data_IF_504782716731
#
_entry.id   IF_504782716731
#
_cell.length_a   1.000
_cell.length_b   1.000
_cell.length_c   1.000
_cell.angle_alpha   90.00
_cell.angle_beta   90.00
_cell.angle_gamma   90.00
#
_symmetry.space_group_name_H-M   'P 1'
#
loop_
_entity.id
_entity.type
_entity.pdbx_description
1 polymer ?
#
# COMPACT_ATOMS: atom_id res chain seq x y z
N UNK A 1 -14.85 42.16 -1.96
CA UNK A 1 -13.88 41.80 -2.59
C UNK A 1 -13.37 40.90 -0.96
N UNK A 2 -13.60 39.43 -1.19
CA UNK A 2 -13.72 38.47 -0.47
C UNK A 2 -13.12 37.88 -0.33
N UNK A 3 -11.77 37.38 -0.53
CA UNK A 3 -10.90 36.43 -0.59
C UNK A 3 -11.16 35.14 -0.11
N UNK A 4 -11.53 34.47 -1.15
CA UNK A 4 -12.25 33.23 -0.68
C UNK A 4 -10.80 32.64 -0.65
N UNK A 5 -10.09 32.33 0.94
CA UNK A 5 -9.01 31.66 0.79
C UNK A 5 -9.19 29.74 0.30
N UNK A 6 -8.95 29.66 -0.90
CA UNK A 6 -8.40 28.29 -1.22
C UNK A 6 -8.23 27.66 -0.46
N UNK A 7 -8.83 26.83 0.26
CA UNK A 7 -8.71 25.82 1.56
C UNK A 7 -7.94 24.81 0.55
N UNK A 8 -6.55 24.52 0.62
CA UNK A 8 -5.37 23.77 0.24
C UNK A 8 -6.34 22.30 0.10
N UNK A 9 -6.10 21.56 -1.12
CA UNK A 9 -6.72 20.36 -1.53
C UNK A 9 -5.51 19.41 -1.33
N UNK A 10 -5.00 19.72 -0.45
CA UNK A 10 -4.00 19.03 0.27
C UNK A 10 -3.82 18.91 1.88
N UNK A 11 -3.65 17.86 2.10
CA UNK A 11 -3.43 17.74 4.14
C UNK A 11 -2.33 17.08 3.96
N UNK A 12 -1.79 17.49 5.60
CA UNK A 12 -0.45 16.46 6.38
C UNK A 12 -0.81 15.21 6.38
N UNK A 13 -0.14 13.91 6.46
CA UNK A 13 -0.11 13.18 6.85
C UNK A 13 -0.55 12.61 8.55
N UNK A 14 -0.10 14.00 9.24
CA UNK A 14 -1.08 13.97 10.70
C UNK A 14 -2.47 14.25 10.43
N UNK A 15 -3.14 15.40 9.26
CA UNK A 15 -4.35 15.40 9.83
C UNK A 15 -5.13 14.15 8.47
N UNK A 16 -4.03 13.37 8.19
CA UNK A 16 -5.05 12.46 7.25
C UNK A 16 -5.07 10.93 8.22
N UNK A 17 -4.06 11.09 8.82
CA UNK A 17 -4.60 10.03 10.12
C UNK A 17 -5.65 10.30 10.69
N UNK A 18 -5.76 11.18 11.25
CA UNK A 18 -6.92 11.96 12.42
C UNK A 18 -8.67 11.85 11.76
N UNK A 19 -8.50 11.97 10.26
CA UNK A 19 -9.58 11.60 9.32
C UNK A 19 -10.05 10.32 9.39
N UNK A 20 -9.14 9.29 9.03
CA UNK A 20 -9.36 7.78 8.76
C UNK A 20 -9.28 7.45 10.23
N UNK A 21 -8.64 7.67 11.18
CA UNK A 21 -8.68 7.00 12.89
C UNK A 21 -9.71 6.73 13.19
N UNK A 22 -10.99 7.13 13.27
CA UNK A 22 -12.04 6.88 13.56
C UNK A 22 -12.54 5.67 13.32
N UNK A 23 -12.50 5.47 12.10
CA UNK A 23 -12.66 3.81 11.03
C UNK A 23 -11.60 2.71 11.47
N UNK A 24 -10.32 3.07 11.36
CA UNK A 24 -9.48 2.02 10.91
C UNK A 24 -8.50 1.82 12.40
N UNK A 25 -8.48 2.72 13.16
CA UNK A 25 -8.19 2.93 14.94
C UNK A 25 -6.28 2.71 14.39
N UNK A 26 -6.11 1.72 15.26
CA UNK A 26 -4.54 1.67 15.16
C UNK A 26 -3.42 1.58 14.15
N UNK A 27 -4.14 0.93 13.19
CA UNK A 27 -3.91 0.67 11.53
C UNK A 27 -4.36 1.46 10.60
N UNK A 28 -4.44 2.87 11.14
CA UNK A 28 -4.45 3.70 10.29
C UNK A 28 -3.84 4.02 9.30
N UNK A 29 -2.39 4.17 9.84
CA UNK A 29 -0.77 4.56 9.16
C UNK A 29 -0.72 3.34 7.57
N UNK A 30 -0.45 2.49 8.73
CA UNK A 30 -0.53 1.09 7.66
C UNK A 30 -1.67 1.34 6.53
N UNK A 31 -2.79 1.49 6.52
CA UNK A 31 -3.59 1.54 6.02
C UNK A 31 -3.89 2.38 5.06
N UNK A 32 -3.07 3.86 4.70
CA UNK A 32 -2.47 5.23 4.01
C UNK A 32 -2.02 4.58 3.60
N UNK A 33 -0.83 4.02 4.07
CA UNK A 33 0.37 3.29 3.25
C UNK A 33 0.18 2.85 2.33
N UNK A 34 -0.78 1.47 2.49
CA UNK A 34 -1.05 0.56 1.54
C UNK A 34 -1.55 1.22 0.20
N UNK A 35 -2.89 1.80 1.08
CA UNK A 35 -3.34 2.52 -0.34
C UNK A 35 -2.98 3.47 -1.25
N UNK A 36 -1.41 4.44 -0.18
CA UNK A 36 -0.87 5.21 -1.08
C UNK A 36 0.26 3.97 -2.34
N UNK A 37 0.71 2.70 -1.92
CA UNK A 37 1.76 1.61 -2.33
C UNK A 37 0.46 1.39 -3.53
N UNK A 38 -1.07 1.52 -3.40
CA UNK A 38 -1.61 0.72 -4.36
C UNK A 38 -1.54 2.03 -5.17
N UNK A 39 -1.45 3.04 -5.19
CA UNK A 39 -1.77 4.26 -5.70
C UNK A 39 -3.47 4.58 -5.75
N UNK A 40 -4.11 4.92 -4.79
CA UNK A 40 -5.12 5.01 -4.36
C UNK A 40 -5.23 6.51 -3.52
N UNK A 41 -4.10 6.70 -3.56
CA UNK A 41 -3.91 8.19 -3.35
C UNK A 41 -2.87 8.77 -3.76
N UNK A 42 -3.34 10.10 -4.07
CA UNK A 42 -2.42 11.09 -4.84
C UNK A 42 -1.45 12.06 -3.74
N UNK A 43 -0.40 11.76 -4.22
CA UNK A 43 0.67 12.08 -2.68
C UNK A 43 1.56 13.43 -3.73
N UNK A 44 1.82 14.36 -2.74
CA UNK A 44 3.32 15.43 -3.41
C UNK A 44 3.86 15.34 -2.47
N UNK A 45 5.05 15.60 -2.56
CA UNK A 45 6.42 16.32 -1.62
C UNK A 45 6.73 17.40 -1.69
N UNK A 46 7.61 18.54 -0.58
CA UNK A 46 8.14 19.80 -0.97
C UNK A 46 9.82 19.32 -1.22
N UNK A 47 10.05 17.57 -1.02
CA UNK A 47 11.31 17.65 -1.89
C UNK A 47 11.75 16.23 -1.35
N UNK A 48 12.00 15.26 -2.48
CA UNK A 48 12.77 14.29 -2.66
C UNK A 48 13.83 13.67 -3.49
N UNK A 49 14.62 13.09 -2.57
CA UNK A 49 16.27 13.19 -3.73
C UNK A 49 16.20 11.31 -3.28
N UNK A 50 17.18 10.70 -3.96
CA UNK A 50 17.69 10.04 -4.05
C UNK A 50 18.99 9.56 -2.99
N UNK A 51 19.46 8.37 -2.31
CA UNK A 51 20.09 8.56 -1.19
C UNK A 51 21.18 6.91 -1.26
N UNK A 52 22.43 6.94 -1.31
CA UNK A 52 23.02 5.51 -1.53
C UNK A 52 23.66 5.38 -0.38
N UNK A 53 23.35 6.39 0.97
CA UNK A 53 24.01 5.96 2.23
C UNK A 53 23.69 4.45 3.01
N UNK A 54 24.25 4.15 4.33
CA UNK A 54 24.50 3.12 4.76
C UNK A 54 23.32 3.30 5.52
N UNK A 55 23.08 4.20 5.91
CA UNK A 55 21.81 4.31 6.91
C UNK A 55 21.11 5.67 6.31
N UNK A 56 19.84 5.80 7.51
CA UNK A 56 18.68 6.40 7.13
C UNK A 56 19.44 7.97 7.83
N UNK A 57 19.91 7.74 9.22
CA UNK A 57 20.57 8.93 9.71
C UNK A 57 21.42 9.44 8.84
N UNK A 58 22.30 8.98 8.63
CA UNK A 58 23.34 9.25 6.68
C UNK A 58 22.63 10.04 5.77
N UNK A 59 21.81 9.24 5.41
CA UNK A 59 20.96 9.76 4.21
C UNK A 59 19.73 10.85 4.58
N UNK A 60 19.13 11.05 5.62
CA UNK A 60 18.46 12.34 5.94
C UNK A 60 19.25 13.56 6.45
N UNK A 61 20.90 13.36 7.01
CA UNK A 61 22.15 14.31 7.08
C UNK A 61 22.31 14.90 6.36
N UNK A 62 22.81 14.26 5.01
CA UNK A 62 23.17 14.56 3.49
C UNK A 62 21.81 15.19 3.02
N UNK A 63 20.64 15.91 3.17
CA UNK A 63 19.79 16.80 2.81
C UNK A 63 20.25 17.82 2.39
N UNK A 64 21.50 18.28 3.24
CA UNK A 64 22.15 19.68 3.25
C UNK A 64 23.64 19.65 2.16
N UNK A 65 23.55 18.31 1.57
CA UNK A 65 24.37 18.36 0.84
C UNK A 65 23.33 18.41 -0.93
N UNK A 66 22.34 17.68 -0.91
CA UNK A 66 21.52 17.66 -2.12
C UNK A 66 21.09 19.13 -1.85
N UNK A 67 20.55 19.93 -0.75
CA UNK A 67 20.36 21.17 -0.99
C UNK A 67 21.45 22.34 -1.75
N UNK A 68 22.65 22.10 -0.99
CA UNK A 68 23.42 23.19 -1.82
C UNK A 68 23.93 23.21 -3.15
N UNK A 69 23.80 21.68 -3.61
CA UNK A 69 23.72 21.47 -5.10
C UNK A 69 22.96 22.08 -5.99
N UNK A 70 21.22 21.97 -5.25
CA UNK A 70 19.93 22.42 -5.66
C UNK A 70 19.85 24.02 -5.42
N UNK A 71 20.71 24.93 -4.66
CA UNK A 71 20.73 25.95 -4.43
C UNK A 71 21.02 26.71 -6.00
N UNK A 72 21.52 26.00 -6.41
CA UNK A 72 22.28 26.22 -8.21
C UNK A 72 21.14 26.18 -8.91
N UNK A 73 20.18 25.03 -8.77
CA UNK A 73 19.36 24.29 -9.74
C UNK A 73 18.29 25.27 -8.92
N UNK A 74 16.82 25.46 -10.48
CA UNK A 74 15.63 26.00 -9.71
C UNK A 74 14.85 24.33 -9.50
N UNK A 75 14.57 24.12 -7.94
CA UNK A 75 14.14 22.93 -7.62
C UNK A 75 12.88 23.01 -7.75
N UNK A 76 12.15 22.52 -8.11
CA UNK A 76 10.65 22.15 -8.06
C UNK A 76 10.23 21.38 -7.17
N UNK A 77 9.61 22.78 -6.13
CA UNK A 77 8.91 22.37 -4.65
C UNK A 77 7.68 21.75 -5.16
N UNK A 78 7.23 21.07 -4.47
CA UNK A 78 5.94 20.16 -5.01
C UNK A 78 6.11 19.02 -5.92
N UNK A 79 7.09 18.35 -5.58
CA UNK A 79 6.74 17.31 -6.82
C UNK A 79 6.05 16.30 -6.08
N UNK A 80 4.89 15.48 -7.73
CA UNK A 80 4.03 15.01 -7.03
C UNK A 80 5.15 13.47 -7.58
N UNK A 81 4.00 12.33 -6.31
CA UNK A 81 5.14 11.52 -6.33
C UNK A 81 4.21 9.84 -6.86
N UNK A 82 4.69 9.67 -7.96
CA UNK A 82 3.74 8.24 -8.49
C UNK A 82 4.25 7.05 -7.52
N UNK A 83 2.84 5.97 -7.41
CA UNK A 83 2.88 5.31 -7.10
C UNK A 83 3.83 4.30 -6.87
N UNK A 84 4.94 4.14 -7.92
CA UNK A 84 6.02 3.67 -8.37
C UNK A 84 7.08 3.65 -7.35
N UNK A 85 7.44 4.89 -6.55
CA UNK A 85 8.45 4.87 -6.23
C UNK A 85 8.13 4.51 -4.69
N UNK A 86 6.82 4.02 -4.39
CA UNK A 86 6.66 3.42 -3.22
C UNK A 86 6.55 1.77 -3.00
N UNK A 87 6.15 1.41 -4.37
CA UNK A 87 6.16 -0.15 -5.02
C UNK A 87 7.34 -0.48 -5.15
N UNK A 88 8.47 0.51 -5.43
CA UNK A 88 9.75 -0.15 -5.33
C UNK A 88 10.25 -0.56 -3.90
N UNK A 89 10.03 -0.11 -3.08
CA UNK A 89 10.29 -0.70 -1.64
C UNK A 89 10.40 -1.91 -1.34
N UNK A 90 11.33 -2.95 -1.13
CA UNK A 90 11.39 -3.81 -0.74
C UNK A 90 10.84 -4.57 0.64
N UNK A 91 11.44 -3.78 1.36
CA UNK A 91 11.03 -3.88 3.01
C UNK A 91 10.02 -2.62 3.13
N UNK A 92 9.23 -2.88 2.55
CA UNK A 92 7.97 -2.26 2.94
C UNK A 92 7.44 -1.38 4.23
N UNK A 93 7.38 -3.13 5.49
CA UNK A 93 7.12 -2.46 7.09
C UNK A 93 8.27 -1.87 7.23
N UNK A 94 9.65 -2.42 7.45
CA UNK A 94 10.52 -1.61 7.68
C UNK A 94 10.42 0.15 7.26
N UNK A 95 10.26 0.18 6.00
CA UNK A 95 10.22 1.92 6.03
C UNK A 95 9.53 2.42 6.48
N UNK A 96 7.81 1.66 6.92
CA UNK A 96 6.76 2.17 7.58
C UNK A 96 7.54 2.94 8.73
N UNK A 97 8.24 2.09 10.11
CA UNK A 97 8.43 1.84 10.85
C UNK A 97 9.44 3.23 11.26
N UNK A 98 10.27 3.53 10.09
CA UNK A 98 11.12 4.80 9.81
C UNK A 98 10.14 5.89 9.76
N UNK A 99 8.93 6.03 9.15
CA UNK A 99 8.17 7.20 8.63
C UNK A 99 7.73 7.81 9.76
N UNK A 100 8.46 9.16 9.65
CA UNK A 100 8.18 10.51 10.76
C UNK A 100 6.34 10.88 9.72
N UNK A 101 5.75 10.49 10.23
CA UNK A 101 4.30 10.76 9.86
C UNK A 101 3.86 12.21 10.39
N UNK A 102 4.40 12.92 11.82
CA UNK A 102 3.62 14.27 12.10
C UNK A 102 4.68 15.50 11.40
N UNK A 103 6.13 14.69 10.74
CA UNK A 103 6.91 15.17 10.00
C UNK A 103 6.86 15.79 8.59
N UNK A 104 6.08 14.57 8.10
CA UNK A 104 5.60 14.37 6.55
C UNK A 104 7.07 14.07 6.08
N UNK A 105 7.45 12.83 6.50
CA UNK A 105 9.16 12.37 6.72
C UNK A 105 9.02 10.58 6.06
N UNK A 106 9.34 10.44 5.02
CA UNK A 106 9.02 8.98 5.05
C UNK A 106 9.97 8.23 3.77
N UNK A 107 9.87 7.51 3.50
CA UNK A 107 11.23 6.50 3.01
C UNK A 107 11.03 5.44 1.81
N UNK A 108 11.79 4.86 1.14
CA UNK A 108 11.23 4.13 0.27
C UNK A 108 12.71 3.11 -0.20
N UNK A 109 12.94 2.34 0.62
CA UNK A 109 13.94 1.15 0.23
C UNK A 109 13.96 0.70 -1.19
N UNK A 110 15.00 0.63 -1.88
CA UNK A 110 14.82 -0.05 -3.31
C UNK A 110 15.88 -1.06 -3.26
N UNK A 111 15.75 -2.14 -4.36
CA UNK A 111 16.02 -3.20 -3.98
C UNK A 111 17.50 -3.43 -4.83
N UNK A 112 18.16 -2.39 -5.32
CA UNK A 112 19.24 -2.53 -6.22
C UNK A 112 20.60 -2.58 -5.20
N UNK A 113 21.54 -2.81 -6.03
CA UNK A 113 23.07 -2.80 -5.25
C UNK A 113 23.96 -1.81 -5.88
N UNK A 114 24.41 -0.46 -5.38
CA UNK A 114 24.19 -0.72 -3.78
C UNK A 114 22.86 -0.51 -3.61
N UNK A 115 22.26 -0.46 -2.46
CA UNK A 115 21.47 -0.03 -1.95
C UNK A 115 20.71 1.07 -2.11
N UNK A 116 19.58 1.59 -2.90
CA UNK A 116 19.42 2.71 -2.85
C UNK A 116 17.87 3.41 -2.06
N UNK A 117 17.83 4.42 -1.25
CA UNK A 117 16.56 5.05 -0.83
C UNK A 117 15.74 6.32 -1.54
N UNK A 118 14.70 6.58 -1.70
CA UNK A 118 14.24 7.53 -2.05
C UNK A 118 13.88 8.22 -0.56
N UNK A 119 14.64 9.42 -0.62
CA UNK A 119 14.25 10.35 1.09
C UNK A 119 13.29 11.08 0.71
N UNK A 120 12.09 11.54 1.07
CA UNK A 120 10.65 12.18 1.00
C UNK A 120 10.45 13.16 1.89
N UNK A 121 10.40 14.53 2.06
CA UNK A 121 10.05 15.73 2.74
C UNK A 121 8.83 16.43 2.73
N UNK A 122 7.99 17.01 3.37
CA UNK A 122 6.96 17.63 3.52
C UNK A 122 5.77 16.82 2.82
N UNK A 123 5.49 15.67 2.61
CA UNK A 123 4.82 14.41 1.87
C UNK A 123 3.13 15.47 2.51
N UNK A 124 2.92 15.52 1.62
CA UNK A 124 0.91 15.83 1.69
C UNK A 124 0.37 15.29 0.84
N UNK A 125 -0.95 14.50 1.24
CA UNK A 125 -1.71 14.00 0.83
C UNK A 125 -3.21 14.79 -0.18
N UNK A 126 -3.46 14.31 -1.40
CA UNK A 126 -4.77 14.83 -1.76
C UNK A 126 -6.08 14.43 -0.98
N UNK A 127 -6.55 15.74 -0.43
CA UNK A 127 -7.76 15.85 0.62
C UNK A 127 -9.20 15.09 0.41
N UNK A 128 -9.08 14.62 -1.01
CA UNK A 128 -10.32 14.26 -1.82
C UNK A 128 -10.16 12.68 -1.32
N UNK A 129 -8.64 12.39 -1.45
CA UNK A 129 -9.06 10.84 -1.70
C UNK A 129 -8.41 10.11 -0.05
N UNK A 130 -8.30 10.97 0.19
CA UNK A 130 -9.08 10.34 2.03
C UNK A 130 -9.43 10.60 2.53
N UNK A 131 -10.90 11.32 2.27
CA UNK A 131 -12.04 11.69 2.34
C UNK A 131 -12.87 10.46 1.61
N UNK A 132 -12.48 10.28 0.61
CA UNK A 132 -13.03 9.06 -0.26
C UNK A 132 -12.77 7.55 0.31
N UNK A 133 -11.53 7.35 0.88
CA UNK A 133 -11.51 6.19 1.64
C UNK A 133 -11.97 6.32 3.10
N UNK A 134 -12.80 7.59 4.19
CA UNK A 134 -12.98 7.31 4.73
C UNK A 134 -14.65 7.13 4.78
N UNK A 135 -15.37 7.13 3.58
CA UNK A 135 -16.54 6.90 3.52
C UNK A 135 -16.73 5.49 3.63
N UNK A 136 -17.72 5.03 3.75
CA UNK A 136 -18.11 3.34 3.63
C UNK A 136 -18.23 3.56 2.03
N UNK A 137 -17.74 1.88 1.77
CA UNK A 137 -17.40 1.68 0.20
C UNK A 137 -19.27 1.72 -0.07
N UNK A 138 -19.02 2.63 -1.31
CA UNK A 138 -20.10 2.54 -1.84
C UNK A 138 -20.78 2.36 -2.60
N UNK A 139 -22.17 1.31 -2.01
CA UNK A 139 -23.08 0.23 -2.64
C UNK A 139 -23.41 0.33 -4.22
N UNK A 140 -23.08 1.64 -4.71
CA UNK A 140 -23.41 1.65 -6.10
C UNK A 140 -21.88 1.58 -7.03
N UNK A 141 -21.39 1.03 -6.91
CA UNK A 141 -20.13 0.64 -8.18
C UNK A 141 -20.68 -0.90 -8.44
N UNK A 142 -20.65 -1.08 -9.16
CA UNK A 142 -21.11 -2.65 -10.04
C UNK A 142 -19.94 -3.65 -9.35
N UNK A 143 -20.76 -4.19 -8.39
CA UNK A 143 -19.16 -5.00 -7.32
C UNK A 143 -19.23 -6.31 -8.14
N UNK A 144 -17.40 -6.28 -7.97
CA UNK A 144 -16.81 -6.83 -9.12
C UNK A 144 -17.60 -8.27 -8.80
N UNK A 145 -18.11 -9.32 -9.82
CA UNK A 145 -18.99 -10.51 -9.65
C UNK A 145 -17.99 -11.79 -8.96
N UNK A 146 -16.62 -11.25 -8.13
CA UNK A 146 -16.36 -12.04 -7.64
C UNK A 146 -15.57 -11.89 -6.34
N UNK A 147 -17.25 -11.51 -5.95
CA UNK A 147 -17.04 -11.00 -4.04
C UNK A 147 -16.73 -12.34 -3.39
N UNK A 148 -17.40 -13.52 -4.01
CA UNK A 148 -16.83 -15.07 -3.78
C UNK A 148 -15.67 -15.07 -3.70
N UNK A 149 -14.54 -14.68 -4.32
CA UNK A 149 -13.14 -14.67 -4.36
C UNK A 149 -12.65 -14.11 -2.65
N UNK A 150 -12.48 -12.80 -2.61
CA UNK A 150 -11.92 -12.06 -1.32
C UNK A 150 -12.86 -12.78 -0.25
N UNK A 151 -13.59 -13.28 -0.32
CA UNK A 151 -14.04 -14.16 1.08
C UNK A 151 -13.48 -15.10 1.07
N UNK A 152 -13.54 -16.09 -0.20
CA UNK A 152 -12.59 -17.55 0.10
C UNK A 152 -11.06 -16.98 0.70
N UNK A 153 -10.09 -16.21 -0.23
CA UNK A 153 -8.83 -16.00 -0.07
C UNK A 153 -8.68 -15.32 1.93
N UNK A 154 -9.74 -14.29 2.55
CA UNK A 154 -10.10 -14.19 3.61
C UNK A 154 -10.25 -15.54 4.54
N UNK A 155 -11.11 -16.46 4.36
CA UNK A 155 -11.71 -17.56 4.99
C UNK A 155 -10.28 -18.34 4.96
N UNK A 156 -9.63 -18.64 3.86
CA UNK A 156 -8.31 -19.73 3.78
C UNK A 156 -7.29 -19.01 4.82
N UNK A 157 -6.80 -17.86 4.63
CA UNK A 157 -6.35 -16.64 5.63
C UNK A 157 -6.36 -17.17 6.77
N UNK A 158 -7.72 -17.04 7.48
CA UNK A 158 -8.33 -17.65 8.83
C UNK A 158 -7.64 -18.97 9.24
N UNK A 159 -8.01 -20.31 8.30
CA UNK A 159 -7.64 -21.15 8.53
C UNK A 159 -5.88 -21.48 8.37
N UNK A 160 -5.37 -20.74 8.42
CA UNK A 160 -3.87 -21.13 8.49
C UNK A 160 -3.41 -20.39 10.05
N UNK A 161 -4.16 -19.65 9.88
CA UNK A 161 -4.25 -18.46 11.42
C UNK A 161 -4.48 -19.69 12.77
N UNK A 162 -5.58 -20.82 12.56
CA UNK A 162 -6.12 -21.71 12.86
C UNK A 162 -4.94 -23.37 12.98
N UNK A 163 -3.93 -23.07 12.14
CA UNK A 163 -3.14 -24.38 12.04
C UNK A 163 -3.87 -25.49 11.36
N UNK A 164 -5.12 -25.10 10.73
CA UNK A 164 -5.61 -26.21 9.94
C UNK A 164 -5.43 -26.68 8.57
N UNK A 165 -4.26 -25.61 8.21
CA UNK A 165 -3.73 -26.15 7.05
C UNK A 165 -3.17 -27.31 6.55
N UNK A 166 -3.34 -28.00 5.55
CA UNK A 166 -2.62 -29.02 4.71
C UNK A 166 -1.65 -28.68 4.67
N UNK A 167 -0.59 -28.74 5.40
CA UNK A 167 1.19 -28.94 5.41
C UNK A 167 1.50 -29.95 4.66
N UNK A 168 1.14 -30.67 4.12
CA UNK A 168 1.70 -31.86 3.32
C UNK A 168 1.55 -31.30 1.41
N UNK A 169 0.14 -30.43 1.08
CA UNK A 169 -0.10 -29.59 0.35
C UNK A 169 0.24 -28.54 -0.05
N UNK A 170 0.44 -27.69 1.49
CA UNK A 170 1.02 -26.25 1.16
C UNK A 170 1.53 -25.91 2.78
N UNK A 171 3.29 -26.48 2.25
CA UNK A 171 4.18 -26.49 3.60
C UNK A 171 4.29 -25.42 4.23
N UNK A 172 3.70 -23.90 3.51
CA UNK A 172 3.73 -22.63 4.23
C UNK A 172 3.09 -21.57 3.71
N UNK A 173 2.92 -21.07 3.96
CA UNK A 173 2.00 -19.24 3.93
C UNK A 173 1.77 -18.94 2.45
N UNK A 174 3.29 -19.20 1.79
CA UNK A 174 3.79 -18.30 0.40
C UNK A 174 3.77 -18.98 -0.70
N UNK A 175 3.50 -20.71 -0.28
CA UNK A 175 3.25 -21.82 -0.91
C UNK A 175 1.78 -21.98 -1.11
N UNK A 176 1.11 -21.52 -0.10
CA UNK A 176 -0.94 -21.43 -0.60
C UNK A 176 -0.86 -20.31 -0.93
N UNK A 177 -0.10 -18.71 -1.08
CA UNK A 177 -0.63 -17.39 -1.55
C UNK A 177 0.05 -17.71 -3.44
N UNK A 178 0.98 -18.47 -3.27
CA UNK A 178 1.08 -18.52 -5.33
C UNK A 178 0.05 -19.45 -5.87
N UNK A 179 -0.14 -20.41 -5.18
CA UNK A 179 -1.32 -21.15 -5.90
C UNK A 179 -2.64 -20.55 -5.62
N UNK A 180 -2.66 -19.99 -4.95
CA UNK A 180 -3.92 -18.64 -4.93
C UNK A 180 -4.07 -17.80 -6.01
N UNK A 181 -2.98 -17.14 -6.13
CA UNK A 181 -2.42 -16.35 -6.91
C UNK A 181 -2.70 -17.26 -8.84
N UNK A 182 -1.84 -18.20 -8.51
CA UNK A 182 -2.04 -19.20 -10.01
C UNK A 182 -3.41 -19.53 -10.54
N UNK A 183 -4.29 -20.08 -9.83
CA UNK A 183 -5.65 -20.10 -9.50
C UNK A 183 -6.41 -18.81 -9.85
N UNK A 184 -6.08 -17.79 -9.43
CA UNK A 184 -6.86 -16.26 -9.57
C UNK A 184 -6.12 -15.65 -11.38
N UNK A 185 -4.84 -16.05 -11.97
CA UNK A 185 -4.46 -15.97 -13.04
C UNK A 185 -5.31 -16.56 -14.05
N UNK A 186 -5.38 -17.78 -13.72
CA UNK A 186 -6.08 -18.68 -14.56
C UNK A 186 -7.67 -18.27 -14.78
N UNK A 187 -7.78 -17.64 -13.31
CA UNK A 187 -9.81 -17.32 -13.26
C UNK A 187 -9.76 -16.02 -14.01
N UNK A 188 -8.41 -15.23 -14.32
CA UNK A 188 -8.54 -14.18 -14.93
C UNK A 188 -8.43 -14.15 -16.60
N UNK A 189 -8.46 -15.42 -17.04
CA UNK A 189 -8.67 -15.86 -18.25
C UNK A 189 -10.34 -16.70 -18.32
N UNK A 190 -10.96 -16.49 -17.17
CA UNK A 190 -12.10 -17.06 -17.27
C UNK A 190 -13.47 -16.17 -16.85
N UNK A 191 -13.31 -14.75 -17.20
CA UNK A 191 -14.11 -14.09 -17.46
C UNK A 191 -15.62 -14.52 -17.98
N UNK A 192 -15.94 -16.10 -18.67
CA UNK A 192 -17.07 -16.38 -18.97
C UNK A 192 -17.77 -17.52 -17.85
N UNK A 193 -16.94 -17.65 -16.85
CA UNK A 193 -17.40 -18.61 -15.88
C UNK A 193 -18.71 -18.33 -15.29
N UNK A 194 -19.27 -19.18 -15.04
CA UNK A 194 -20.61 -18.95 -13.81
C UNK A 194 -20.37 -19.02 -12.19
N UNK A 195 -21.37 -18.80 -11.66
CA UNK A 195 -20.90 -18.60 -10.43
C UNK A 195 -20.88 -20.60 -10.11
N UNK A 196 -21.65 -21.00 -10.19
CA UNK A 196 -21.77 -22.14 -9.94
C UNK A 196 -20.60 -23.13 -10.35
N UNK A 197 -19.47 -22.85 -11.50
CA UNK A 197 -18.19 -23.53 -11.84
C UNK A 197 -17.61 -22.41 -10.85
N UNK A 198 -16.97 -21.65 -9.95
CA UNK A 198 -16.58 -20.92 -9.35
C UNK A 198 -16.64 -21.33 -7.93
N UNK A 199 -18.18 -22.09 -8.00
CA UNK A 199 -18.13 -22.48 -6.23
C UNK A 199 -17.92 -23.74 -6.12
N UNK A 200 -17.98 -24.67 -7.76
CA UNK A 200 -17.28 -26.10 -7.47
C UNK A 200 -15.64 -26.08 -7.45
N UNK A 201 -15.17 -25.11 -7.92
CA UNK A 201 -13.44 -24.59 -7.93
C UNK A 201 -13.19 -24.31 -6.75
N UNK A 202 -13.54 -23.22 -6.07
CA UNK A 202 -13.64 -22.66 -4.71
C UNK A 202 -14.02 -24.35 -3.66
N UNK A 203 -14.89 -25.43 -3.77
CA UNK A 203 -15.13 -26.45 -2.85
C UNK A 203 -14.15 -27.18 -3.38
N UNK A 204 -13.46 -27.66 -4.22
CA UNK A 204 -12.32 -28.51 -4.54
C UNK A 204 -11.20 -27.58 -4.01
N UNK A 205 -10.76 -26.62 -4.08
CA UNK A 205 -9.75 -25.93 -3.61
C UNK A 205 -10.03 -25.99 -2.03
N UNK A 206 -10.46 -25.53 -1.42
CA UNK A 206 -11.30 -25.89 0.02
C UNK A 206 -10.55 -27.17 0.32
N UNK A 207 -11.05 -28.48 -0.21
CA UNK A 207 -11.19 -29.75 0.11
C UNK A 207 -9.72 -29.85 -0.27
N UNK A 208 -8.81 -29.27 -0.88
CA UNK A 208 -7.22 -29.35 -0.54
C UNK A 208 -6.22 -28.71 0.40
N UNK A 209 -7.63 -27.54 0.98
CA UNK A 209 -5.99 -26.36 2.04
C UNK A 209 -6.67 -27.12 3.38
N UNK A 210 -7.79 -27.49 3.73
CA UNK A 210 -8.05 -28.12 4.79
C UNK A 210 -7.36 -29.98 5.37
N UNK A 211 -6.51 -30.15 5.96
CA UNK A 211 -6.24 -31.48 6.51
C UNK A 211 -7.41 -32.30 6.48
N UNK A 212 -7.37 -33.38 6.03
CA UNK A 212 -8.44 -34.54 6.79
C UNK A 212 -7.99 -35.16 7.72
N UNK A 213 -9.11 -35.03 8.56
CA UNK A 213 -8.89 -35.54 9.96
C UNK A 213 -9.12 -37.05 9.89
#
# INVERSE_FOLDING_TARGET
MQDEFVASDWISPNEAVEVLEPRYGANTKEFIADKLKDGLIDCHADLAWESSDKSLDAAWKNREETLKDEEEAEVERNIELDSAVWRSSRHWSWDLDYWRWPEGRFVATQSKKPASRTIVEGVKFKKKDILNLSKPPSKRGRKPKYAGWAILFEDMLKLERNALLNEEKFPNKASLEKYLTDCTAAAGELNSLDDETIRRFAHEAWGRVIASN
#
